data_IF_280232647598
#
_entry.id   IF_280232647598
#
_cell.length_a   1.000
_cell.length_b   1.000
_cell.length_c   1.000
_cell.angle_alpha   90.00
_cell.angle_beta   90.00
_cell.angle_gamma   90.00
#
_symmetry.space_group_name_H-M   'P 1'
#
loop_
_entity.id
_entity.type
_entity.pdbx_description
1 polymer ?
#
# COMPACT_ATOMS: atom_id res chain seq x y z
N UNK A 1 7.97 -3.89 -0.61
CA UNK A 1 6.81 -3.19 -0.32
C UNK A 1 6.85 -1.76 -0.61
N UNK A 2 5.90 -0.87 -0.70
CA UNK A 2 5.71 0.48 -1.07
C UNK A 2 5.14 0.81 0.53
N UNK A 3 5.87 1.85 1.28
CA UNK A 3 5.51 2.75 2.34
C UNK A 3 5.32 3.96 2.20
N UNK A 4 3.49 4.57 2.27
CA UNK A 4 3.40 6.30 2.17
C UNK A 4 2.97 6.72 3.73
N UNK A 5 2.70 8.08 3.68
CA UNK A 5 1.54 8.55 4.79
C UNK A 5 0.51 7.59 4.70
N UNK A 6 -0.27 7.71 6.07
CA UNK A 6 -1.53 6.83 6.10
C UNK A 6 -2.43 7.85 5.16
N UNK A 7 -2.46 9.20 5.62
CA UNK A 7 -3.79 10.22 4.79
C UNK A 7 -3.31 9.55 3.13
N UNK A 8 -2.59 9.71 2.60
CA UNK A 8 -2.10 9.35 1.41
C UNK A 8 -2.80 8.16 0.86
N UNK A 9 -2.07 7.05 2.03
CA UNK A 9 -2.33 5.89 1.55
C UNK A 9 -3.67 4.87 1.32
N UNK A 10 -4.45 6.15 2.20
CA UNK A 10 -6.24 5.45 3.06
C UNK A 10 -6.90 5.92 1.27
N UNK A 11 -6.29 7.21 0.92
CA UNK A 11 -6.97 7.91 -0.45
C UNK A 11 -6.86 6.99 -1.13
N UNK A 12 -5.35 6.62 -1.76
CA UNK A 12 -4.99 5.73 -2.41
C UNK A 12 -5.82 4.54 -2.20
N UNK A 13 -5.81 3.68 -1.36
CA UNK A 13 -6.92 2.40 -1.29
C UNK A 13 -8.48 2.29 -1.47
N UNK A 14 -8.78 4.02 -1.21
CA UNK A 14 -10.48 4.47 -1.86
C UNK A 14 -10.29 4.65 -3.01
N UNK A 15 -9.57 5.10 -3.73
CA UNK A 15 -9.52 5.09 -5.56
C UNK A 15 -8.89 3.74 -5.90
N UNK A 16 -8.52 3.49 -5.22
CA UNK A 16 -8.07 1.99 -6.20
C UNK A 16 -9.41 0.74 -5.99
N UNK A 17 -10.10 0.87 -4.70
CA UNK A 17 -11.50 -0.15 -4.50
C UNK A 17 -12.79 0.66 -5.75
N UNK A 18 -12.23 1.90 -6.06
CA UNK A 18 -13.49 2.68 -6.88
C UNK A 18 -13.36 2.13 -8.66
N UNK A 19 -11.93 2.00 -8.64
CA UNK A 19 -12.03 1.90 -10.10
C UNK A 19 -11.58 0.75 -10.70
N UNK A 20 -12.51 -0.36 -10.39
CA UNK A 20 -13.24 -2.17 -10.98
C UNK A 20 -11.99 -2.79 -11.22
N UNK A 21 -11.07 -2.31 -10.20
CA UNK A 21 -9.87 -3.23 -10.21
C UNK A 21 -9.96 -4.19 -8.93
N UNK A 22 -10.61 -5.42 -8.81
CA UNK A 22 -10.00 -6.28 -7.54
C UNK A 22 -8.86 -6.82 -7.13
N UNK A 23 -7.97 -5.91 -7.64
CA UNK A 23 -6.46 -6.34 -7.37
C UNK A 23 -6.22 -5.06 -6.61
N UNK A 24 -6.04 -5.19 -5.39
CA UNK A 24 -5.83 -4.33 -4.36
C UNK A 24 -5.54 -5.60 -3.28
N UNK A 25 -3.89 -5.43 -3.54
CA UNK A 25 -2.95 -6.55 -2.92
C UNK A 25 -3.26 -6.11 -1.36
N UNK A 26 -2.47 -7.01 -0.33
CA UNK A 26 -2.17 -6.55 1.07
C UNK A 26 -2.03 -5.54 1.47
N UNK A 27 -2.46 -5.09 2.07
CA UNK A 27 -2.10 -3.64 2.60
C UNK A 27 -1.68 -3.61 4.41
N UNK A 28 -0.56 -2.77 5.10
CA UNK A 28 -0.30 -2.84 6.52
C UNK A 28 -0.63 -1.62 7.05
N UNK A 29 -1.19 -0.94 8.16
CA UNK A 29 -1.30 -0.23 8.52
C UNK A 29 -0.35 0.28 10.07
N UNK A 30 0.31 0.64 10.06
CA UNK A 30 1.72 1.27 11.17
C UNK A 30 1.35 2.40 11.79
N UNK A 31 0.65 2.69 12.19
CA UNK A 31 0.08 2.84 13.74
C UNK A 31 1.00 3.85 14.22
N UNK A 32 1.92 3.07 15.11
CA UNK A 32 3.25 4.03 15.13
C UNK A 32 3.83 4.85 14.40
N UNK A 33 3.94 4.62 13.26
CA UNK A 33 4.26 5.62 12.17
C UNK A 33 3.68 6.59 11.27
N UNK A 34 2.66 6.31 11.40
CA UNK A 34 1.21 6.72 10.77
C UNK A 34 1.37 6.56 9.44
N UNK A 35 1.66 5.44 8.88
CA UNK A 35 2.32 4.69 7.67
C UNK A 35 1.01 3.67 6.67
N UNK A 36 1.14 4.09 5.68
CA UNK A 36 0.28 2.51 5.31
C UNK A 36 1.55 1.71 4.15
N UNK A 37 1.21 0.07 4.13
CA UNK A 37 2.41 -0.34 3.55
C UNK A 37 2.02 -1.23 2.30
N UNK A 38 1.99 -1.24 1.54
CA UNK A 38 1.65 -1.96 0.42
C UNK A 38 2.70 -2.94 0.09
N UNK A 39 1.75 -4.27 -0.48
CA UNK A 39 2.54 -5.46 -0.80
C UNK A 39 2.65 -5.34 -2.10
N UNK A 40 3.85 -5.25 -3.18
CA UNK A 40 4.03 -5.25 -4.22
C UNK A 40 4.72 -6.11 -4.92
N UNK A 41 5.14 -6.46 -6.68
CA UNK A 41 5.40 -7.63 -7.10
C UNK A 41 7.46 -7.18 -6.60
N UNK A 42 8.09 -8.89 -6.07
CA UNK A 42 9.51 -8.45 -6.37
C UNK A 42 9.67 -7.67 -7.77
N UNK A 43 10.99 -6.74 -7.36
CA UNK A 43 11.71 -6.25 -8.57
C UNK A 43 11.33 -4.98 -8.78
N UNK A 44 9.61 -4.27 -7.76
CA UNK A 44 9.03 -3.00 -8.23
C UNK A 44 10.10 -2.14 -7.55
N UNK A 45 10.65 -2.14 -6.33
CA UNK A 45 11.90 -1.20 -5.97
C UNK A 45 12.62 -0.95 -6.71
N UNK A 46 13.34 -1.37 -7.75
CA UNK A 46 14.47 -0.89 -8.83
C UNK A 46 13.93 0.17 -9.34
N UNK A 47 12.59 0.25 -9.58
CA UNK A 47 11.93 1.66 -10.98
C UNK A 47 10.89 1.92 -10.27
N UNK A 48 10.91 2.24 -8.83
CA UNK A 48 9.80 2.79 -8.05
C UNK A 48 10.30 5.01 -7.94
N UNK A 49 9.62 5.23 -8.61
CA UNK A 49 10.01 6.75 -8.28
C UNK A 49 8.75 7.64 -7.84
N UNK A 50 8.19 7.29 -6.92
CA UNK A 50 7.10 7.99 -6.30
C UNK A 50 6.92 9.18 -5.93
N UNK A 51 7.29 10.23 -5.61
CA UNK A 51 7.65 11.31 -4.32
C UNK A 51 6.47 11.25 -3.17
N UNK A 52 7.05 11.48 -2.09
CA UNK A 52 6.49 10.99 -0.62
C UNK A 52 6.19 9.57 -0.70
N UNK A 53 7.11 8.71 -0.71
CA UNK A 53 6.66 7.09 -0.99
C UNK A 53 8.31 6.31 -0.77
N UNK A 54 8.16 5.29 -0.19
CA UNK A 54 9.57 4.68 -0.08
C UNK A 54 9.18 3.20 -0.72
N UNK A 55 10.10 3.26 -1.64
CA UNK A 55 9.94 1.00 -1.81
C UNK A 55 11.01 0.58 -1.49
N UNK A 56 10.77 -0.52 -0.16
CA UNK A 56 11.67 -1.44 -0.21
C UNK A 56 11.31 -2.68 -0.66
N UNK A 57 12.72 -3.40 -1.16
CA UNK A 57 12.89 -4.59 -1.69
C UNK A 57 12.34 -5.67 -0.12
N UNK A 58 11.58 -6.55 -0.24
CA UNK A 58 10.97 -7.45 0.86
C UNK A 58 11.63 -8.71 -0.23
N UNK A 59 12.14 -9.88 0.50
CA UNK A 59 12.46 -11.04 0.10
C UNK A 59 11.10 -12.15 -0.11
N UNK A 60 10.05 -11.41 0.43
CA UNK A 60 8.87 -12.07 0.70
C UNK A 60 9.32 -13.49 1.90
N UNK A 61 10.14 -13.49 2.58
CA UNK A 61 10.74 -14.22 3.70
C UNK A 61 10.40 -13.56 4.64
N UNK A 62 9.09 -13.79 5.71
CA UNK A 62 8.43 -13.12 7.14
C UNK A 62 6.96 -13.05 6.92
N UNK A 63 6.53 -13.06 5.42
CA UNK A 63 5.27 -12.71 4.98
C UNK A 63 4.82 -14.11 4.66
N UNK A 64 4.27 -14.70 5.90
CA UNK A 64 3.61 -16.34 5.55
C UNK A 64 1.90 -15.97 5.49
N UNK A 65 1.39 -14.92 4.39
CA UNK A 65 0.35 -14.77 3.57
C UNK A 65 -1.04 -15.92 3.43
N UNK A 66 -0.31 -16.73 2.93
CA UNK A 66 -1.20 -18.42 3.20
C UNK A 66 -1.53 -18.60 4.16
N UNK A 67 -1.49 -18.05 5.52
CA UNK A 67 -1.93 -19.16 6.65
C UNK A 67 -3.54 -18.47 7.00
N UNK A 68 -4.59 -19.33 7.80
CA UNK A 68 -5.87 -18.90 8.04
C UNK A 68 -5.92 -17.20 8.98
N UNK A 69 -4.71 -16.87 9.54
CA UNK A 69 -5.26 -15.79 10.04
C UNK A 69 -3.43 -14.89 10.39
N UNK A 70 -3.32 -14.57 8.74
CA UNK A 70 -2.21 -13.37 8.91
C UNK A 70 -1.77 -12.71 9.87
N UNK A 71 -0.56 -12.77 10.54
CA UNK A 71 0.14 -12.24 11.87
C UNK A 71 0.71 -10.73 10.52
N UNK A 72 0.19 -9.83 10.88
CA UNK A 72 1.23 -8.30 10.71
C UNK A 72 2.99 -8.78 10.74
N UNK A 73 4.13 -8.69 9.55
CA UNK A 73 5.57 -8.88 9.89
C UNK A 73 5.70 -7.99 10.87
N UNK A 74 5.66 -6.79 11.29
CA UNK A 74 5.68 -5.42 11.63
C UNK A 74 5.46 -5.55 12.74
N UNK A 75 6.06 -5.49 14.20
CA UNK A 75 5.54 -5.25 15.88
C UNK A 75 4.91 -4.10 15.85
N UNK A 76 3.54 -3.95 16.24
CA UNK A 76 2.42 -2.63 16.29
C UNK A 76 2.29 -2.06 14.51
N UNK A 77 1.97 -2.88 14.23
CA UNK A 77 1.39 -2.44 12.55
C UNK A 77 0.21 -3.83 12.54
N UNK A 78 -1.68 -3.49 12.24
CA UNK A 78 -2.36 -3.70 11.58
C UNK A 78 -2.79 -4.31 9.83
N UNK A 79 -3.33 -5.55 9.61
CA UNK A 79 -4.14 -5.15 8.27
C UNK A 79 -4.82 -4.09 8.06
N UNK A 80 -4.92 -3.37 7.40
CA UNK A 80 -5.70 -2.89 6.96
C UNK A 80 -6.58 -3.60 5.77
N UNK A 81 -5.62 -4.58 5.06
CA UNK A 81 -6.11 -5.60 3.94
C UNK A 81 -5.46 -6.55 4.11
N UNK A 82 -6.00 -7.59 4.79
CA UNK A 82 -5.32 -8.80 4.76
C UNK A 82 -5.16 -9.82 3.53
N UNK A 83 -3.78 -10.49 3.38
CA UNK A 83 -3.97 -10.90 2.59
C UNK A 83 -5.12 -12.33 2.40
N UNK A 84 -5.59 -12.41 1.47
CA UNK A 84 -7.03 -13.30 0.53
C UNK A 84 -6.33 -14.36 -0.09
N UNK A 85 -7.19 -15.90 -0.13
CA UNK A 85 -6.86 -17.17 -1.04
C UNK A 85 -5.73 -16.34 -2.15
N UNK A 86 -6.14 -15.56 -2.77
CA UNK A 86 -5.33 -15.44 -4.41
C UNK A 86 -4.30 -14.63 -4.18
N UNK A 87 -3.21 -14.30 -2.94
CA UNK A 87 -2.32 -13.23 -2.78
C UNK A 87 -1.42 -11.98 -3.93
N UNK A 88 -2.65 -11.77 -4.43
CA UNK A 88 -2.17 -11.02 -5.46
C UNK A 88 -1.68 -9.60 -5.19
N UNK A 89 0.06 -9.43 -5.25
CA UNK A 89 0.43 -8.09 -4.84
C UNK A 89 -0.18 -7.02 -5.77
N UNK A 90 -0.08 -5.95 -5.16
CA UNK A 90 -0.75 -5.01 -6.13
C UNK A 90 0.05 -4.44 -7.05
N UNK A 91 -0.79 -3.99 -8.47
CA UNK A 91 0.15 -3.71 -9.43
C UNK A 91 0.78 -2.23 -9.32
N UNK A 92 2.17 -2.26 -9.51
CA UNK A 92 2.89 -1.19 -8.85
C UNK A 92 2.27 0.04 -10.14
N UNK A 93 2.08 -0.23 -11.24
CA UNK A 93 1.71 0.90 -12.30
C UNK A 93 0.74 1.54 -11.88
N UNK A 94 -0.83 0.61 -11.28
CA UNK A 94 -1.91 1.15 -10.54
C UNK A 94 -1.65 1.68 -9.64
N UNK A 95 -0.80 1.17 -8.50
CA UNK A 95 -0.42 2.09 -7.31
C UNK A 95 0.02 3.22 -8.00
N UNK A 96 1.05 3.64 -8.40
CA UNK A 96 1.37 4.79 -8.89
C UNK A 96 0.69 5.63 -9.38
N UNK A 97 -0.21 5.29 -9.99
CA UNK A 97 -1.57 6.28 -10.81
C UNK A 97 -2.39 6.71 -9.29
N UNK A 98 -2.87 6.04 -8.29
CA UNK A 98 -3.75 6.20 -6.90
C UNK A 98 -2.86 7.01 -6.18
N UNK A 99 -1.70 6.68 -5.82
CA UNK A 99 -0.90 7.50 -4.98
C UNK A 99 -0.83 8.96 -5.76
N UNK A 100 -0.39 9.40 -6.72
CA UNK A 100 -0.49 10.28 -7.60
C UNK A 100 -2.02 11.30 -7.49
N UNK A 101 -2.68 10.31 -7.70
CA UNK A 101 -4.11 10.78 -7.62
C UNK A 101 -4.29 11.35 -6.38
N UNK A 102 -4.50 10.61 -5.42
CA UNK A 102 -4.21 10.91 -4.09
C UNK A 102 -3.78 12.38 -3.51
N UNK A 103 -2.51 11.85 -3.69
CA UNK A 103 -1.18 13.39 -3.50
C UNK A 103 -2.52 14.63 -4.52
N UNK A 104 -2.60 14.78 -5.49
CA UNK A 104 -3.57 15.96 -6.16
C UNK A 104 -4.29 16.48 -5.12
N UNK A 105 -5.48 15.14 -4.57
CA UNK A 105 -6.53 15.52 -3.83
C UNK A 105 -6.16 16.29 -2.51
N UNK A 106 -5.24 15.65 -2.31
CA UNK A 106 -4.83 16.01 -0.98
C UNK A 106 -4.52 17.73 -1.13
N UNK A 107 -3.55 18.03 -1.79
CA UNK A 107 -3.15 19.14 -2.04
C UNK A 107 -4.35 19.90 -2.52
N UNK A 108 -5.12 19.63 -3.27
CA UNK A 108 -6.69 20.56 -3.91
C UNK A 108 -7.28 20.89 -2.24
N UNK A 109 -7.48 19.55 -1.16
CA UNK A 109 -8.23 19.82 -0.08
C UNK A 109 -7.42 20.71 0.98
N UNK A 110 -6.25 20.75 0.90
CA UNK A 110 -5.40 21.65 1.72
C UNK A 110 -4.99 23.30 1.16
N UNK A 111 -5.36 23.52 0.01
CA UNK A 111 -5.70 24.41 -0.76
C UNK A 111 -6.91 25.39 -0.25
N UNK A 112 -7.59 24.91 -0.02
CA UNK A 112 -9.03 25.35 0.24
C UNK A 112 -9.06 25.59 1.66
N UNK A 113 -7.93 25.90 3.05
CA UNK A 113 -8.15 26.18 4.28
C UNK A 113 -7.87 27.86 4.30
#
# INVERSE_FOLDING_TARGET
MVTVPARQGLEAVDILRRGASDAVGPVLHDDGCDTLGFLVPPGTAAAWDVPGSICTETNGRGLSLAVPDPVPPVKGSDWLLPPGDADLATDPAVLRAALGEAARLIEAADNRR
#
